data_IF_893110019906
#
_entry.id   IF_893110019906
#
_cell.length_a   1.000
_cell.length_b   1.000
_cell.length_c   1.000
_cell.angle_alpha   90.00
_cell.angle_beta   90.00
_cell.angle_gamma   90.00
#
_symmetry.space_group_name_H-M   'P 1'
#
loop_
_entity.id
_entity.type
_entity.pdbx_description
1 polymer ?
#
# COMPACT_ATOMS: atom_id res chain seq x y z
N UNK A 1 -4.34 9.70 11.70
CA UNK A 1 -4.36 9.32 9.72
C UNK A 1 -2.85 9.12 9.44
N UNK A 2 -1.74 8.78 9.60
CA UNK A 2 -0.21 8.34 9.31
C UNK A 2 -0.13 6.97 8.42
N UNK A 3 -0.92 6.37 8.20
CA UNK A 3 -0.97 5.51 7.33
C UNK A 3 -1.72 5.92 5.98
N UNK A 4 -2.70 6.75 5.79
CA UNK A 4 -3.23 6.78 4.71
C UNK A 4 -2.88 8.09 3.77
N UNK A 5 -1.90 8.30 4.33
CA UNK A 5 -1.11 9.29 3.30
C UNK A 5 0.23 9.30 2.92
N UNK A 6 0.56 8.19 2.50
CA UNK A 6 1.86 7.62 2.41
C UNK A 6 2.21 7.07 1.56
N UNK A 7 2.69 8.21 0.38
CA UNK A 7 2.85 7.70 -1.08
C UNK A 7 4.48 6.58 -0.83
N UNK A 8 3.91 5.76 -2.21
CA UNK A 8 4.93 4.53 -2.25
C UNK A 8 5.97 4.90 -2.71
N UNK A 9 6.61 5.77 -3.68
CA UNK A 9 7.48 6.28 -4.28
C UNK A 9 8.20 6.66 -2.66
N UNK A 10 8.00 7.18 -1.95
CA UNK A 10 8.67 8.15 -0.55
C UNK A 10 8.90 6.86 0.24
N UNK A 11 8.37 5.88 0.49
CA UNK A 11 8.33 4.72 1.54
C UNK A 11 9.65 3.89 1.13
N UNK A 12 9.44 3.62 -0.17
CA UNK A 12 10.13 2.81 -1.13
C UNK A 12 11.65 3.41 -0.96
N UNK A 13 11.82 4.61 -1.40
CA UNK A 13 13.26 5.30 -1.50
C UNK A 13 13.77 5.50 -0.11
N UNK A 14 12.96 5.34 1.23
CA UNK A 14 13.40 5.36 2.61
C UNK A 14 13.95 3.93 2.73
N UNK A 15 13.07 3.16 2.13
CA UNK A 15 13.76 1.77 2.55
C UNK A 15 14.72 0.97 2.13
N UNK A 16 14.81 1.68 0.90
CA UNK A 16 16.37 1.62 -0.05
C UNK A 16 17.43 2.08 0.57
N UNK A 17 17.21 3.60 1.24
CA UNK A 17 18.21 4.26 2.21
C UNK A 17 18.56 3.37 3.26
N UNK A 18 17.59 2.65 4.19
CA UNK A 18 17.88 1.84 5.13
C UNK A 18 18.50 0.97 5.14
N UNK A 19 18.47 0.24 3.75
CA UNK A 19 19.62 -1.03 3.28
C UNK A 19 19.06 -2.06 2.72
N UNK A 20 17.41 -1.99 2.88
CA UNK A 20 16.60 -2.76 2.49
C UNK A 20 16.29 -3.01 0.47
N UNK A 21 16.81 -3.68 -0.15
CA UNK A 21 17.43 -3.66 -1.18
C UNK A 21 17.15 -4.91 -2.14
N UNK A 22 17.00 -5.04 -3.11
CA UNK A 22 17.27 -6.46 -4.27
C UNK A 22 15.52 -7.17 -3.97
N UNK A 23 15.19 -8.26 -3.45
CA UNK A 23 13.91 -8.91 -3.43
C UNK A 23 13.09 -8.24 -2.27
N UNK A 24 13.63 -7.91 -0.90
CA UNK A 24 13.01 -8.05 0.00
C UNK A 24 12.23 -6.14 -0.42
N UNK A 25 12.86 -5.15 -0.94
CA UNK A 25 12.00 -4.14 -1.61
C UNK A 25 11.39 -4.33 -2.63
N UNK A 26 11.66 -5.20 -3.77
CA UNK A 26 10.67 -5.69 -4.70
C UNK A 26 9.20 -6.16 -4.52
N UNK A 27 9.42 -6.59 -3.21
CA UNK A 27 7.97 -7.17 -2.48
C UNK A 27 7.20 -6.21 -1.99
N UNK A 28 8.23 -5.53 -1.05
CA UNK A 28 7.15 -4.64 -0.78
C UNK A 28 6.77 -3.52 -1.93
N UNK A 29 7.40 -3.14 -2.87
CA UNK A 29 7.03 -2.04 -3.56
C UNK A 29 5.64 -3.17 -4.36
N UNK A 30 6.02 -4.21 -4.74
CA UNK A 30 4.85 -4.90 -5.76
C UNK A 30 3.97 -5.23 -4.71
N UNK A 31 4.08 -5.32 -3.39
CA UNK A 31 2.63 -5.45 -2.10
C UNK A 31 1.71 -4.10 -2.56
N UNK A 32 2.37 -3.10 -2.69
CA UNK A 32 1.59 -1.42 -2.57
C UNK A 32 1.18 -0.84 -3.54
N UNK A 33 2.45 -1.71 -4.61
CA UNK A 33 1.36 -0.38 -6.17
C UNK A 33 0.32 -1.91 -6.70
N UNK A 34 -0.40 -1.27 -7.51
CA UNK A 34 -1.75 -1.85 -8.30
C UNK A 34 -2.75 -1.95 -7.13
N UNK A 35 -2.98 -1.52 -5.97
CA UNK A 35 -4.11 -1.42 -5.05
C UNK A 35 -5.08 -1.14 -5.51
N UNK A 36 -6.11 -1.97 -5.33
CA UNK A 36 -7.74 -0.97 -4.97
C UNK A 36 -8.11 -1.15 -3.95
N UNK A 37 -9.60 -0.67 -3.17
CA UNK A 37 -10.35 -0.50 -2.95
C UNK A 37 -12.11 -0.44 -3.04
N UNK A 38 -12.37 -1.26 -2.52
CA UNK A 38 -14.10 -1.10 -2.21
C UNK A 38 -14.64 -1.02 -1.03
N UNK A 39 -16.02 -0.55 -0.92
CA UNK A 39 -16.49 -0.86 -0.04
C UNK A 39 -17.87 -1.51 0.40
N UNK A 40 -17.64 -3.10 1.20
CA UNK A 40 -19.00 -3.84 1.44
C UNK A 40 -19.99 -2.98 2.20
N UNK A 41 -21.31 -2.73 2.09
CA UNK A 41 -22.10 -2.59 3.40
C UNK A 41 -23.26 -3.38 2.67
N UNK A 42 -24.22 -4.22 3.84
CA UNK A 42 -25.26 -4.81 3.97
C UNK A 42 -25.04 -5.69 2.64
N UNK A 43 -23.92 -6.38 2.19
CA UNK A 43 -23.91 -7.08 0.96
C UNK A 43 -23.90 -6.22 -0.37
N UNK A 44 -23.82 -4.69 -0.51
CA UNK A 44 -23.91 -3.99 -1.72
C UNK A 44 -22.41 -3.49 -1.41
N UNK A 45 -22.00 -3.80 -2.82
CA UNK A 45 -20.43 -2.96 -3.16
C UNK A 45 -20.47 -2.14 -3.93
N UNK A 46 -19.58 -1.23 -3.19
CA UNK A 46 -18.94 0.14 -3.99
C UNK A 46 -18.01 -0.16 -5.27
N UNK A 47 -17.93 0.47 -6.22
CA UNK A 47 -17.06 0.33 -7.18
C UNK A 47 -15.49 0.56 -6.88
N UNK A 48 -14.91 -0.14 -7.48
CA UNK A 48 -13.58 0.01 -6.74
C UNK A 48 -12.37 0.78 -7.59
N UNK A 49 -11.84 1.22 -6.75
CA UNK A 49 -11.08 2.55 -6.58
C UNK A 49 -9.53 2.23 -6.21
N UNK A 50 -8.59 2.80 -7.10
CA UNK A 50 -7.23 2.78 -6.77
C UNK A 50 -6.89 3.58 -5.83
N UNK A 51 -5.52 2.71 -5.01
CA UNK A 51 -5.57 3.43 -3.93
C UNK A 51 -3.76 3.71 -4.24
N UNK A 52 -3.80 5.29 -4.61
CA UNK A 52 -2.02 5.57 -4.33
C UNK A 52 -1.54 6.02 -3.52
N UNK A 53 -2.14 6.23 -2.12
CA UNK A 53 -2.02 6.95 -1.13
C UNK A 53 -2.14 5.48 0.14
N UNK A 54 -1.29 5.42 1.12
CA UNK A 54 -1.51 4.84 2.23
C UNK A 54 -1.29 3.11 2.26
N UNK A 55 -1.38 2.64 3.06
CA UNK A 55 -1.16 1.19 3.53
C UNK A 55 -2.31 0.33 4.37
N UNK A 56 -2.77 -0.57 4.05
CA UNK A 56 -3.92 -0.96 4.76
C UNK A 56 -3.48 -1.34 6.40
N UNK A 57 -4.64 -0.92 6.85
CA UNK A 57 -4.63 -0.54 8.79
C UNK A 57 -4.84 -1.84 9.10
N UNK A 58 -4.05 -3.01 9.73
CA UNK A 58 -4.49 -4.75 10.21
C UNK A 58 -4.05 -5.36 9.15
N UNK A 59 -3.74 -5.18 8.11
CA UNK A 59 -2.45 -6.22 7.68
C UNK A 59 -1.58 -5.82 8.15
N UNK A 60 -1.05 -7.26 8.09
CA UNK A 60 0.52 -7.73 9.14
C UNK A 60 1.54 -8.23 7.63
N UNK A 61 2.48 -7.40 7.28
CA UNK A 61 3.05 -7.67 6.46
C UNK A 61 4.40 -7.93 7.74
#
# INVERSE_FOLDING_TARGET
KAFDTLAHDKLTAKLENYGIRGNALKLIASYLSNRKQFVNVLNENSDELSVEYGVPQGSVL
#
